data_IF_276973992667
#
_entry.id   IF_276973992667
#
_cell.length_a   1.000
_cell.length_b   1.000
_cell.length_c   1.000
_cell.angle_alpha   90.00
_cell.angle_beta   90.00
_cell.angle_gamma   90.00
#
_symmetry.space_group_name_H-M   'P 1'
#
loop_
_entity.id
_entity.type
_entity.pdbx_description
1 polymer ?
#
# COMPACT_ATOMS: atom_id res chain seq x y z
N UNK A 1 53.05 12.37 -23.16
CA UNK A 1 51.65 12.23 -23.07
C UNK A 1 50.87 11.04 -23.27
N UNK A 2 51.19 10.04 -22.61
CA UNK A 2 50.29 9.09 -22.68
C UNK A 2 49.61 8.58 -21.38
N UNK A 3 50.44 9.22 -20.47
CA UNK A 3 49.91 9.02 -19.26
C UNK A 3 49.13 10.35 -18.70
N UNK A 4 49.13 11.20 -18.94
CA UNK A 4 47.56 12.59 -19.31
C UNK A 4 46.67 12.25 -19.21
N UNK A 5 45.90 11.60 -20.42
CA UNK A 5 45.30 11.18 -21.22
C UNK A 5 44.46 10.48 -19.79
N UNK A 6 45.29 9.28 -19.22
CA UNK A 6 44.73 8.73 -18.59
C UNK A 6 43.82 9.05 -17.33
N UNK A 7 44.34 10.15 -17.02
CA UNK A 7 44.08 10.87 -15.72
C UNK A 7 42.47 12.06 -15.89
N UNK A 8 42.32 12.13 -17.20
CA UNK A 8 41.18 12.91 -18.10
C UNK A 8 40.03 11.88 -17.60
N UNK A 9 40.21 10.61 -17.94
CA UNK A 9 38.90 9.73 -17.79
C UNK A 9 38.29 9.40 -16.68
N UNK A 10 39.30 9.67 -15.60
CA UNK A 10 39.13 9.07 -14.52
C UNK A 10 37.82 10.59 -13.56
N UNK A 11 38.21 11.64 -14.16
CA UNK A 11 37.65 12.47 -13.73
C UNK A 11 36.28 13.26 -14.35
N UNK A 12 35.91 12.39 -15.72
CA UNK A 12 34.70 12.43 -16.15
C UNK A 12 33.86 11.21 -15.86
N UNK A 13 33.66 10.52 -15.04
CA UNK A 13 33.00 9.05 -14.47
C UNK A 13 32.34 9.70 -12.93
N UNK A 14 32.32 10.49 -12.81
CA UNK A 14 32.36 10.83 -11.03
C UNK A 14 31.24 12.10 -10.87
N UNK A 15 30.68 12.49 -12.07
CA UNK A 15 29.74 13.57 -11.54
C UNK A 15 28.13 13.49 -12.04
N UNK A 16 27.98 11.54 -12.21
CA UNK A 16 26.54 11.43 -12.93
C UNK A 16 25.53 10.61 -11.98
N UNK A 17 26.46 10.70 -10.26
CA UNK A 17 25.76 9.84 -9.60
C UNK A 17 24.69 10.57 -8.77
N UNK A 18 24.93 12.18 -8.77
CA UNK A 18 24.47 13.46 -7.96
C UNK A 18 22.62 13.44 -8.66
N UNK A 19 21.95 13.28 -9.72
CA UNK A 19 20.80 13.75 -9.81
C UNK A 19 19.34 12.58 -9.59
N UNK A 20 19.70 11.83 -8.79
CA UNK A 20 18.82 10.76 -8.30
C UNK A 20 17.65 10.92 -7.29
N UNK A 21 18.07 11.88 -6.23
CA UNK A 21 17.63 12.35 -5.11
C UNK A 21 15.99 12.93 -5.52
N UNK A 22 16.06 14.22 -6.38
CA UNK A 22 15.00 15.32 -5.93
C UNK A 22 13.33 14.71 -6.47
N UNK A 23 13.20 13.65 -7.43
CA UNK A 23 12.12 13.21 -7.70
C UNK A 23 11.18 12.23 -6.63
N UNK A 24 12.34 11.24 -5.57
CA UNK A 24 11.76 10.47 -4.32
C UNK A 24 11.30 11.46 -3.35
N UNK A 25 12.27 12.34 -3.31
CA UNK A 25 11.67 13.60 -2.02
C UNK A 25 10.29 14.61 -2.26
N UNK A 26 10.52 14.75 -3.50
CA UNK A 26 8.91 15.26 -3.64
C UNK A 26 8.03 14.75 -3.54
N UNK A 27 7.82 13.62 -3.68
CA UNK A 27 6.74 12.46 -3.31
C UNK A 27 6.95 11.99 -1.77
N UNK A 28 7.48 11.79 -0.91
CA UNK A 28 8.10 11.69 0.36
C UNK A 28 7.88 12.77 1.19
N UNK A 29 7.95 14.41 0.73
CA UNK A 29 7.52 15.22 1.97
C UNK A 29 6.27 15.79 1.53
N UNK A 30 5.29 15.14 1.04
CA UNK A 30 3.91 15.47 1.30
C UNK A 30 3.14 14.06 2.26
N UNK A 31 3.59 13.18 2.56
CA UNK A 31 3.12 12.18 3.03
C UNK A 31 2.56 13.03 4.74
N UNK A 32 1.49 12.81 4.95
CA UNK A 32 1.00 13.55 6.54
C UNK A 32 0.64 11.70 7.28
N UNK A 33 0.93 10.39 6.47
CA UNK A 33 0.36 9.52 7.63
C UNK A 33 1.25 8.05 7.11
N UNK A 34 0.81 7.06 7.90
CA UNK A 34 1.64 5.55 7.56
C UNK A 34 0.40 4.59 7.69
N UNK A 35 0.53 3.75 6.55
CA UNK A 35 -0.64 2.83 6.78
C UNK A 35 0.58 1.87 7.40
N UNK A 36 0.36 0.69 7.89
CA UNK A 36 1.00 -0.25 9.16
C UNK A 36 0.50 -1.34 8.97
N UNK A 37 1.36 -2.52 8.61
CA UNK A 37 0.34 -3.86 8.48
C UNK A 37 1.64 -4.84 9.66
N UNK A 38 0.60 -5.53 9.39
CA UNK A 38 1.01 -6.27 11.23
C UNK A 38 -0.42 -7.39 11.70
N UNK A 39 0.38 -8.03 12.97
CA UNK A 39 -0.60 -8.71 13.95
C UNK A 39 -1.39 -7.69 14.26
N UNK A 40 -2.32 -7.62 14.63
CA UNK A 40 -3.70 -6.73 16.15
C UNK A 40 -2.23 -5.75 16.89
N UNK A 41 -1.64 -6.96 17.53
CA UNK A 41 -0.74 -6.47 18.99
C UNK A 41 0.28 -5.59 18.59
N UNK A 42 1.07 -5.73 17.22
CA UNK A 42 2.03 -5.16 16.75
C UNK A 42 1.28 -3.32 16.17
N UNK A 43 0.14 -3.24 15.59
CA UNK A 43 -0.43 -2.01 14.99
C UNK A 43 -0.44 -1.76 16.36
N UNK A 44 -1.32 -2.01 17.42
CA UNK A 44 -1.98 -1.41 18.48
C UNK A 44 -0.81 -0.82 19.24
N UNK A 45 0.28 -1.97 19.87
CA UNK A 45 1.17 -1.14 20.22
C UNK A 45 1.99 -0.06 19.69
N UNK A 46 2.12 -0.08 18.61
CA UNK A 46 2.94 1.06 17.72
C UNK A 46 1.62 2.59 17.71
N UNK A 47 0.05 2.47 17.56
CA UNK A 47 -0.44 3.30 17.93
C UNK A 47 -0.21 4.02 19.26
N UNK A 48 -0.39 2.94 20.01
CA UNK A 48 -0.46 3.60 21.43
C UNK A 48 0.91 4.20 21.93
N UNK A 49 2.18 4.11 20.90
CA UNK A 49 3.34 5.06 21.37
C UNK A 49 3.41 5.96 21.05
N UNK A 50 2.60 6.00 19.68
CA UNK A 50 2.56 7.25 18.75
C UNK A 50 1.30 8.52 19.36
N UNK A 51 0.52 8.06 19.93
CA UNK A 51 -0.90 8.66 20.34
C UNK A 51 -1.04 9.97 20.43
N UNK A 52 0.47 10.38 20.76
CA UNK A 52 0.55 12.30 21.30
C UNK A 52 0.67 12.84 20.11
N UNK A 53 1.11 12.07 19.04
CA UNK A 53 1.61 12.82 17.86
C UNK A 53 0.90 12.48 16.53
N UNK A 54 -0.49 11.84 17.07
CA UNK A 54 -1.13 11.30 16.09
C UNK A 54 -2.11 12.37 15.71
N UNK A 55 -2.88 12.79 14.60
CA UNK A 55 -3.92 13.25 14.45
C UNK A 55 -5.23 12.53 14.51
N UNK A 56 -5.19 11.24 13.78
CA UNK A 56 -6.32 10.69 14.08
C UNK A 56 -5.53 9.01 13.48
N UNK A 57 -6.31 7.95 14.65
CA UNK A 57 -6.06 6.60 13.71
C UNK A 57 -7.08 5.68 13.64
N UNK A 58 -6.99 4.81 12.75
CA UNK A 58 -8.18 3.64 12.51
C UNK A 58 -7.15 2.56 12.11
N UNK A 59 -7.85 1.12 12.90
CA UNK A 59 -7.40 0.06 12.59
C UNK A 59 -8.34 -1.01 11.86
N UNK A 60 -8.40 -1.83 11.05
CA UNK A 60 -9.19 -2.57 10.15
C UNK A 60 -8.25 -4.22 10.09
N UNK A 61 -9.19 -4.92 10.33
CA UNK A 61 -8.82 -6.30 10.29
C UNK A 61 -8.89 -6.31 8.29
N UNK A 62 -7.91 -7.24 8.07
CA UNK A 62 -7.27 -7.51 6.76
C UNK A 62 -6.75 -9.28 6.51
N UNK A 63 -7.80 -9.68 5.48
CA UNK A 63 -6.91 -11.28 5.31
C UNK A 63 -5.82 -11.16 4.28
N UNK A 64 -5.01 -12.01 4.73
CA UNK A 64 -3.69 -12.31 3.59
C UNK A 64 -3.59 -13.74 3.48
N UNK A 65 -3.24 -13.92 2.11
CA UNK A 65 -3.11 -15.22 1.66
C UNK A 65 -2.02 -15.04 0.40
N UNK A 66 -1.43 -16.71 -0.25
CA UNK A 66 -0.57 -16.15 -1.62
C UNK A 66 -1.25 -16.93 -2.08
N UNK A 67 -1.38 -16.51 -3.56
CA UNK A 67 -2.13 -17.16 -5.21
C UNK A 67 -0.62 -17.05 -5.96
N UNK A 68 -0.49 -18.17 -6.47
CA UNK A 68 0.76 -17.94 -7.75
C UNK A 68 2.07 -17.32 -7.01
N UNK A 69 2.51 -17.83 -6.20
CA UNK A 69 3.77 -16.46 -5.58
C UNK A 69 3.05 -14.95 -5.63
N UNK A 70 2.21 -14.91 -5.60
CA UNK A 70 1.64 -13.22 -5.70
C UNK A 70 1.02 -13.29 -3.97
N UNK A 71 1.03 -12.16 -3.51
CA UNK A 71 0.56 -11.77 -2.08
C UNK A 71 -1.04 -10.98 -2.33
N UNK A 72 -1.93 -11.79 -1.53
CA UNK A 72 -3.29 -11.43 -1.80
C UNK A 72 -4.03 -10.21 -0.71
N UNK A 73 -4.49 -9.20 -0.40
CA UNK A 73 -5.11 -8.90 0.53
C UNK A 73 -6.57 -8.77 -0.04
N UNK A 74 -7.38 -9.33 1.43
CA UNK A 74 -8.18 -9.44 1.13
C UNK A 74 -8.86 -7.98 2.09
N UNK A 75 -9.98 -7.46 1.44
CA UNK A 75 -10.18 -6.33 2.56
C UNK A 75 -12.07 -6.25 2.05
N UNK A 76 -12.74 -6.25 3.75
CA UNK A 76 -14.28 -5.99 3.56
C UNK A 76 -14.43 -4.52 3.01
N UNK A 77 -16.16 -4.79 2.63
CA UNK A 77 -16.38 -3.52 1.78
C UNK A 77 -16.58 -2.29 2.78
N UNK A 78 -16.96 -2.46 4.38
CA UNK A 78 -16.83 -1.45 5.06
C UNK A 78 -15.51 -0.87 5.17
N UNK A 79 -15.00 -1.40 5.32
CA UNK A 79 -13.30 -0.98 5.91
C UNK A 79 -13.01 0.04 3.84
N UNK A 80 -12.89 -1.03 3.15
CA UNK A 80 -12.70 -0.40 1.54
C UNK A 80 -13.24 1.22 1.41
N UNK A 81 -14.40 1.46 2.34
CA UNK A 81 -15.42 2.47 1.84
C UNK A 81 -14.83 3.67 2.83
N UNK A 82 -14.28 3.13 3.98
CA UNK A 82 -13.66 4.66 4.84
C UNK A 82 -11.97 4.75 3.99
N UNK A 83 -11.22 3.72 3.43
CA UNK A 83 -10.25 4.15 2.95
C UNK A 83 -10.63 5.02 1.86
N UNK A 84 -11.58 4.70 0.88
CA UNK A 84 -11.96 5.55 -0.57
C UNK A 84 -12.54 7.01 0.71
N UNK A 85 -13.06 7.33 1.72
CA UNK A 85 -13.02 8.39 2.36
C UNK A 85 -12.33 9.33 2.79
N UNK A 86 -10.88 8.34 3.10
CA UNK A 86 -9.60 8.64 3.45
C UNK A 86 -8.36 9.22 2.47
N UNK A 87 -9.11 9.00 0.93
CA UNK A 87 -8.31 9.26 -0.06
C UNK A 87 -6.86 8.15 -0.11
N UNK A 88 -7.06 7.57 0.65
CA UNK A 88 -5.41 6.40 0.51
C UNK A 88 -5.76 5.35 -1.30
N UNK A 89 -6.72 5.27 -1.51
CA UNK A 89 -6.63 4.27 -2.72
C UNK A 89 -6.16 4.71 -3.69
N UNK A 90 -5.12 4.82 -4.67
CA UNK A 90 -4.84 5.50 -6.13
C UNK A 90 -5.15 4.97 -7.04
N UNK A 91 -5.39 5.06 -7.63
CA UNK A 91 -5.58 4.78 -9.40
C UNK A 91 -4.42 5.08 -10.06
N UNK A 92 -3.77 3.93 -10.42
CA UNK A 92 -2.45 3.82 -11.26
C UNK A 92 -2.94 3.55 -12.83
N UNK A 93 -2.27 4.70 -13.90
CA UNK A 93 -2.77 4.93 -15.20
C UNK A 93 -1.33 4.65 -15.86
N UNK A 94 -1.68 3.90 -17.43
CA UNK A 94 -0.91 3.53 -18.12
C UNK A 94 0.78 4.50 -18.09
N UNK A 95 0.99 5.94 -17.71
CA UNK A 95 2.04 6.44 -17.88
C UNK A 95 2.25 6.54 -16.35
N UNK A 96 1.71 5.72 -15.57
CA UNK A 96 2.27 5.83 -13.82
C UNK A 96 1.95 6.77 -13.37
N UNK A 97 1.30 7.88 -13.40
CA UNK A 97 0.56 8.55 -12.72
C UNK A 97 -0.74 8.00 -12.03
N UNK A 98 -0.87 8.93 -10.69
CA UNK A 98 -1.34 8.30 -9.38
C UNK A 98 -2.71 9.48 -9.64
N UNK A 99 -4.10 9.12 -9.39
CA UNK A 99 -5.43 9.67 -8.90
C UNK A 99 -5.82 9.36 -7.67
N UNK A 100 -6.37 10.17 -6.76
CA UNK A 100 -7.55 9.28 -5.84
C UNK A 100 -8.45 8.85 -6.36
N UNK A 101 -9.10 7.18 -5.95
CA UNK A 101 -10.30 6.71 -6.04
C UNK A 101 -10.99 7.51 -5.79
N UNK A 102 -12.39 7.72 -6.25
CA UNK A 102 -13.35 8.70 -5.30
C UNK A 102 -14.37 7.62 -4.94
N UNK A 103 -14.62 6.52 -5.51
CA UNK A 103 -16.05 5.76 -5.11
C UNK A 103 -15.13 4.52 -5.51
N UNK A 104 -15.75 3.79 -4.25
CA UNK A 104 -15.72 1.96 -4.82
C UNK A 104 -16.57 1.35 -5.75
N UNK A 105 -15.91 0.77 -6.36
CA UNK A 105 -16.69 -0.14 -8.24
C UNK A 105 -18.02 -0.67 -6.80
N UNK A 106 -19.09 -1.25 -7.82
CA UNK A 106 -20.04 -2.14 -7.12
C UNK A 106 -19.26 -3.69 -6.71
N UNK A 107 -19.68 -3.48 -5.03
CA UNK A 107 -19.56 -4.71 -4.63
C UNK A 107 -20.51 -5.36 -4.25
N UNK A 108 -21.07 -6.93 -4.36
CA UNK A 108 -21.99 -7.21 -4.33
C UNK A 108 -22.04 -8.60 -2.92
N UNK A 109 -23.10 -9.00 -2.74
CA UNK A 109 -23.16 -10.19 -2.29
C UNK A 109 -22.26 -11.33 -2.81
N UNK A 110 -22.06 -11.40 -4.42
CA UNK A 110 -21.87 -12.68 -5.06
C UNK A 110 -21.19 -11.94 -6.02
N UNK A 111 -20.37 -10.64 -5.79
CA UNK A 111 -19.37 -10.54 -6.95
C UNK A 111 -18.18 -9.54 -5.73
N UNK A 112 -17.17 -9.53 -5.45
CA UNK A 112 -15.99 -8.42 -5.31
C UNK A 112 -15.93 -7.61 -6.15
N UNK A 113 -14.57 -7.34 -6.27
CA UNK A 113 -13.13 -6.23 -7.09
C UNK A 113 -12.04 -6.87 -6.86
N UNK A 114 -11.62 -7.21 -7.79
CA UNK A 114 -9.98 -7.41 -7.62
C UNK A 114 -9.25 -6.05 -8.43
N UNK A 115 -8.05 -5.23 -7.55
CA UNK A 115 -7.24 -4.14 -7.79
C UNK A 115 -5.70 -5.04 -8.26
N UNK A 116 -5.05 -5.65 -9.35
CA UNK A 116 -3.99 -6.05 -9.32
C UNK A 116 -3.56 -5.11 -10.73
N UNK A 117 -1.99 -5.29 -10.65
CA UNK A 117 -1.17 -4.91 -11.84
C UNK A 117 -1.91 -5.30 -13.26
N UNK A 118 -1.99 -6.64 -13.31
CA UNK A 118 -2.43 -7.17 -14.51
C UNK A 118 -4.32 -8.07 -14.04
N UNK A 119 -4.45 -8.30 -15.14
CA UNK A 119 -6.10 -8.94 -14.62
C UNK A 119 -5.47 -10.47 -14.03
N UNK A 120 -6.65 -11.11 -13.57
CA UNK A 120 -6.48 -12.55 -13.02
C UNK A 120 -7.64 -13.41 -12.99
N UNK A 121 -7.82 -13.95 -14.00
CA UNK A 121 -9.41 -14.28 -14.62
C UNK A 121 -9.60 -15.50 -13.34
N UNK A 122 -8.85 -16.08 -12.50
CA UNK A 122 -9.54 -17.19 -11.92
C UNK A 122 -8.78 -17.00 -10.39
N UNK A 123 -9.38 -16.63 -9.62
CA UNK A 123 -8.84 -16.21 -8.55
C UNK A 123 -9.58 -17.21 -7.17
N UNK A 124 -8.51 -18.35 -7.07
CA UNK A 124 -8.95 -19.09 -5.93
C UNK A 124 -8.15 -19.32 -4.44
N UNK A 125 -8.72 -19.66 -3.31
CA UNK A 125 -8.29 -19.47 -2.21
C UNK A 125 -9.27 -20.51 -1.70
N UNK A 126 -8.46 -21.62 -0.84
CA UNK A 126 -8.19 -22.91 -0.85
C UNK A 126 -9.15 -23.59 -1.48
N UNK A 127 -8.81 -23.59 -2.40
CA UNK A 127 -10.09 -24.68 -3.86
C UNK A 127 -11.33 -24.21 -4.18
N UNK A 128 -11.32 -22.62 -3.35
CA UNK A 128 -13.02 -22.05 -3.82
C UNK A 128 -12.52 -20.96 -4.58
N UNK A 129 -13.63 -21.00 -5.69
CA UNK A 129 -13.75 -19.70 -6.56
C UNK A 129 -14.05 -17.97 -5.39
N UNK A 130 -13.33 -17.48 -5.66
CA UNK A 130 -13.46 -15.82 -5.18
C UNK A 130 -13.98 -15.61 -6.68
N UNK A 131 -15.16 -14.64 -6.59
CA UNK A 131 -15.76 -14.25 -7.61
C UNK A 131 -15.68 -12.85 -7.55
N UNK A 132 -14.41 -12.04 -8.09
CA UNK A 132 -14.02 -10.57 -8.69
C UNK A 132 -14.24 -10.41 -9.70
N UNK A 133 -14.34 -8.93 -9.85
CA UNK A 133 -14.36 -8.51 -11.45
C UNK A 133 -13.04 -7.65 -11.08
N UNK A 134 -12.33 -7.30 -12.14
CA UNK A 134 -11.18 -6.79 -12.19
C UNK A 134 -11.35 -5.31 -12.60
N UNK A 135 -11.28 -4.63 -11.52
CA UNK A 135 -11.02 -2.97 -11.93
C UNK A 135 -9.90 -2.29 -12.37
N UNK A 136 -8.70 -2.82 -12.45
CA UNK A 136 -7.71 -2.21 -13.05
C UNK A 136 -6.54 -1.98 -12.32
N UNK A 137 -5.69 -1.20 -12.48
CA UNK A 137 -4.43 -0.95 -11.24
C UNK A 137 -4.67 0.04 -10.42
N UNK A 138 -4.92 -0.28 -9.35
CA UNK A 138 -4.96 0.73 -8.24
C UNK A 138 -3.88 0.00 -6.77
N UNK A 139 -3.86 1.16 -6.20
CA UNK A 139 -2.39 1.01 -4.99
C UNK A 139 -3.05 1.22 -3.85
N UNK A 140 -2.59 1.43 -2.82
CA UNK A 140 -2.39 1.76 -1.35
C UNK A 140 -1.47 2.62 -1.61
N UNK A 141 -1.48 4.32 -0.82
CA UNK A 141 -0.37 5.32 -1.26
C UNK A 141 0.06 5.74 -1.90
N UNK A 142 1.53 5.15 -1.95
CA UNK A 142 2.45 5.50 -2.96
C UNK A 142 2.93 4.17 -3.70
N UNK A 143 2.40 2.99 -3.27
CA UNK A 143 3.06 2.17 -4.08
C UNK A 143 2.22 0.34 -3.61
N UNK A 144 2.87 -0.84 -4.19
CA UNK A 144 2.43 -2.17 -3.67
C UNK A 144 3.91 -2.36 -3.30
N UNK A 145 3.70 -2.24 -1.59
CA UNK A 145 4.56 -2.80 -0.61
C UNK A 145 4.78 -3.75 0.03
N UNK A 146 3.39 -4.16 0.44
CA UNK A 146 2.43 -4.98 1.36
C UNK A 146 2.23 -6.05 0.16
N UNK A 147 1.79 -5.87 -0.63
CA UNK A 147 0.79 -6.82 -1.44
C UNK A 147 1.12 -6.44 -2.53
N UNK A 148 0.86 -8.02 -3.75
CA UNK A 148 0.88 -7.68 -5.07
C UNK A 148 -0.51 -7.37 -5.17
N UNK A 149 -1.20 -7.45 -5.20
CA UNK A 149 -2.93 -7.40 -5.46
C UNK A 149 -3.98 -7.48 -4.19
N UNK A 150 -4.96 -6.69 -4.35
CA UNK A 150 -6.16 -6.66 -3.51
C UNK A 150 -7.86 -7.25 -3.53
N UNK A 151 -8.53 -7.56 -2.96
CA UNK A 151 -9.72 -7.84 -3.71
C UNK A 151 -10.61 -7.02 -2.47
N UNK A 152 -11.52 -6.57 -2.63
CA UNK A 152 -12.32 -5.88 -1.99
C UNK A 152 -13.45 -7.09 -2.09
N UNK A 153 -14.37 -7.34 -1.22
CA UNK A 153 -15.74 -8.36 -1.04
C UNK A 153 -16.96 -7.93 0.11
N UNK A 154 -17.87 -8.20 -0.60
CA UNK A 154 -19.19 -7.91 0.54
C UNK A 154 -18.83 -8.28 2.32
N UNK A 155 -18.93 -7.70 3.34
CA UNK A 155 -19.06 -8.08 4.67
C UNK A 155 -19.36 -9.60 5.23
N UNK A 156 -20.36 -10.64 4.22
CA UNK A 156 -20.92 -11.44 4.81
C UNK A 156 -19.59 -12.90 3.99
N UNK A 157 -19.23 -12.45 2.93
CA UNK A 157 -18.44 -13.48 1.95
C UNK A 157 -17.49 -13.17 2.91
N UNK A 158 -16.45 -12.14 3.31
CA UNK A 158 -15.32 -11.66 3.76
C UNK A 158 -14.96 -12.41 5.38
N UNK A 159 -16.25 -12.71 5.65
CA UNK A 159 -16.54 -13.98 7.22
C UNK A 159 -16.29 -15.18 6.78
N UNK A 160 -16.37 -15.29 5.64
CA UNK A 160 -16.56 -16.55 4.94
C UNK A 160 -15.12 -17.10 4.61
N UNK A 161 -14.32 -16.55 4.48
CA UNK A 161 -12.83 -16.51 4.01
C UNK A 161 -11.77 -17.28 5.26
N UNK A 162 -11.49 -18.27 4.58
CA UNK A 162 -10.15 -19.45 5.52
C UNK A 162 -9.28 -18.60 5.03
N UNK A 163 -8.00 -17.21 5.75
CA UNK A 163 -7.05 -17.51 5.23
C UNK A 163 -6.31 -16.23 6.46
N UNK A 164 -5.07 -15.67 6.51
CA UNK A 164 -4.48 -15.38 7.60
C UNK A 164 -4.87 -14.22 7.97
N UNK A 165 -5.25 -13.78 9.55
CA UNK A 165 -5.79 -12.50 10.01
C UNK A 165 -4.42 -11.72 9.95
N UNK A 166 -4.75 -10.87 9.69
CA UNK A 166 -3.95 -9.44 9.61
C UNK A 166 -4.70 -7.99 10.04
N UNK A 167 -3.73 -6.90 10.35
CA UNK A 167 -4.64 -5.65 10.86
C UNK A 167 -3.83 -4.67 9.70
N UNK A 168 -4.51 -3.87 8.98
CA UNK A 168 -3.70 -2.45 8.30
C UNK A 168 -4.22 -0.99 9.41
N UNK A 169 -3.07 -0.27 10.33
CA UNK A 169 -3.19 0.68 10.83
C UNK A 169 -3.27 1.71 9.79
N UNK A 170 -3.61 2.43 9.98
CA UNK A 170 -4.15 4.31 9.31
C UNK A 170 -3.85 5.19 10.54
N UNK A 171 -2.69 5.56 10.28
CA UNK A 171 -1.74 6.59 11.41
C UNK A 171 -1.62 8.00 10.71
N UNK A 172 -2.93 8.97 10.97
CA UNK A 172 -2.48 10.25 10.19
C UNK A 172 -1.71 11.25 11.73
N UNK A 173 -0.67 11.66 11.14
CA UNK A 173 0.40 12.36 11.83
C UNK A 173 0.24 14.24 12.06
N UNK A 174 0.14 14.32 13.15
CA UNK A 174 0.59 16.07 13.53
C UNK A 174 1.90 17.02 12.40
N UNK A 175 2.82 15.73 11.96
CA UNK A 175 3.81 16.45 11.57
C UNK A 175 4.08 15.04 10.54
N UNK A 176 5.37 15.55 9.63
CA UNK A 176 5.80 14.60 8.57
C UNK A 176 6.70 13.54 9.24
N UNK A 177 6.01 12.09 9.27
CA UNK A 177 5.98 10.78 9.93
C UNK A 177 7.36 10.42 9.53
N UNK A 178 8.01 10.49 8.33
CA UNK A 178 9.17 10.24 7.53
C UNK A 178 9.98 9.58 8.83
N UNK A 179 10.84 9.77 9.26
CA UNK A 179 11.44 9.62 10.47
C UNK A 179 11.34 9.14 11.31
N UNK A 180 10.05 8.77 11.56
CA UNK A 180 9.48 7.81 12.62
C UNK A 180 9.49 6.46 12.01
N UNK A 181 9.83 5.76 10.53
CA UNK A 181 9.22 4.98 9.79
C UNK A 181 10.10 3.74 10.39
N UNK A 182 11.44 3.97 10.76
CA UNK A 182 12.66 3.34 11.44
C UNK A 182 12.19 2.17 12.53
N UNK A 183 11.14 3.25 13.35
CA UNK A 183 10.79 2.78 14.54
C UNK A 183 9.38 2.28 14.83
N UNK A 184 8.96 1.75 13.69
CA UNK A 184 7.51 0.95 13.89
C UNK A 184 8.13 -0.93 14.30
N UNK A 185 7.41 -1.13 15.03
CA UNK A 185 7.42 -2.35 15.49
C UNK A 185 6.39 -3.17 14.94
N UNK A 186 6.56 -3.46 13.65
CA UNK A 186 5.14 -3.44 12.82
C UNK A 186 5.63 -4.70 11.17
N UNK A 187 5.34 -5.40 10.78
CA UNK A 187 6.08 -6.25 9.21
C UNK A 187 6.26 -5.01 8.37
N UNK A 188 5.22 -4.03 8.21
CA UNK A 188 5.26 -2.89 6.80
C UNK A 188 5.06 -1.89 8.00
N UNK A 189 5.67 -0.54 7.37
CA UNK A 189 5.03 0.54 7.24
C UNK A 189 5.38 1.23 6.13
N UNK A 190 4.18 2.05 5.52
CA UNK A 190 4.44 2.34 4.53
C UNK A 190 3.73 4.05 4.52
N UNK A 191 4.42 4.99 4.21
CA UNK A 191 4.37 6.60 3.86
C UNK A 191 2.66 6.38 2.99
N UNK A 192 1.76 6.87 3.57
CA UNK A 192 0.58 7.66 2.79
C UNK A 192 0.08 9.27 3.19
N UNK A 193 -0.44 9.55 2.56
CA UNK A 193 -1.40 10.86 2.06
C UNK A 193 -2.98 10.66 2.42
N UNK A 194 -3.13 10.92 3.16
CA UNK A 194 -4.81 11.49 3.95
C UNK A 194 -5.10 12.97 2.63
N UNK A 195 -6.46 12.73 2.38
CA UNK A 195 -6.91 13.72 2.28
C UNK A 195 -7.60 14.46 2.40
#
# INVERSE_FOLDING_TARGET
>A
MKKIIKLLFISLLSMSLLTGCSLTDKILSKANGVALYGSQQQVENTIEKYKKELKSETSHEIKVTEIDNKKLMIINKTTAEEFIKRGIFKKVDKDDNTETLKSLPAVTSDTGVLFAKNNIENLMINDKKLNVKYEGNTIIGDGRVYVDMFAIVDDSIWKTIDSEEKTIGLLEFNKDPKHEMINFDVELGQLIKFE
#
